data_IF_846257487780
#
_entry.id   IF_846257487780
#
_cell.length_a   1.000
_cell.length_b   1.000
_cell.length_c   1.000
_cell.angle_alpha   90.00
_cell.angle_beta   90.00
_cell.angle_gamma   90.00
#
_symmetry.space_group_name_H-M   'P 1'
#
loop_
_entity.id
_entity.type
_entity.pdbx_description
1 polymer ?
#
# COMPACT_ATOMS: atom_id res chain seq x y z
N UNK A 1 25.21 5.24 -15.14
CA UNK A 1 23.92 6.12 -14.20
C UNK A 1 23.29 7.50 -15.16
N UNK A 2 22.29 7.69 -14.92
CA UNK A 2 22.00 9.36 -16.16
C UNK A 2 22.70 10.15 -14.79
N UNK A 3 23.55 10.95 -15.00
CA UNK A 3 23.76 12.00 -14.27
C UNK A 3 22.96 13.19 -14.67
N UNK A 4 21.86 13.41 -13.49
CA UNK A 4 20.78 14.67 -12.79
C UNK A 4 21.26 15.48 -12.57
N UNK A 5 22.87 15.78 -12.05
CA UNK A 5 22.80 16.87 -11.30
C UNK A 5 23.24 18.54 -12.58
N UNK A 6 23.33 17.83 -13.55
CA UNK A 6 23.42 19.60 -14.76
C UNK A 6 22.32 19.52 -15.64
N UNK A 7 21.11 18.76 -14.86
CA UNK A 7 19.56 19.22 -15.66
C UNK A 7 19.04 20.53 -14.81
N UNK A 8 18.68 21.27 -15.29
CA UNK A 8 17.87 22.46 -14.87
C UNK A 8 16.24 22.02 -14.44
N UNK A 9 15.36 22.70 -13.07
CA UNK A 9 14.53 22.31 -12.91
C UNK A 9 13.43 21.55 -13.97
N UNK A 10 13.00 22.66 -15.03
CA UNK A 10 12.14 21.95 -15.86
C UNK A 10 12.61 20.72 -16.58
N UNK A 11 14.01 20.40 -16.94
CA UNK A 11 14.27 19.38 -17.57
C UNK A 11 13.96 18.08 -16.68
N UNK A 12 14.14 18.41 -15.22
CA UNK A 12 13.86 16.87 -14.25
C UNK A 12 12.45 17.28 -14.33
N UNK A 13 11.39 17.99 -13.97
CA UNK A 13 10.53 17.37 -13.94
C UNK A 13 9.78 16.42 -15.44
N UNK A 14 10.47 17.35 -16.46
CA UNK A 14 9.89 16.57 -17.77
C UNK A 14 10.18 14.83 -17.14
N UNK A 15 11.89 14.43 -17.15
CA UNK A 15 12.45 13.23 -16.96
C UNK A 15 11.50 12.68 -15.86
N UNK A 16 11.04 13.15 -14.63
CA UNK A 16 10.28 12.42 -13.81
C UNK A 16 9.06 12.02 -14.46
N UNK A 17 8.18 13.35 -15.28
CA UNK A 17 7.50 12.55 -15.54
C UNK A 17 7.02 11.28 -16.67
N UNK A 18 8.03 11.22 -17.86
CA UNK A 18 8.72 10.14 -18.20
C UNK A 18 9.05 8.73 -17.71
N UNK A 19 9.16 9.30 -16.39
CA UNK A 19 9.49 7.79 -15.22
C UNK A 19 8.38 7.37 -14.82
N UNK A 20 7.52 8.19 -14.15
CA UNK A 20 6.42 7.93 -13.59
C UNK A 20 5.57 6.99 -14.77
N UNK A 21 5.52 7.69 -15.59
CA UNK A 21 4.24 6.68 -17.21
C UNK A 21 5.26 6.00 -17.19
N UNK A 22 6.56 5.39 -17.10
CA UNK A 22 6.96 4.43 -17.39
C UNK A 22 6.97 3.29 -16.59
N UNK A 23 7.32 3.69 -14.95
CA UNK A 23 6.92 2.82 -13.87
C UNK A 23 4.96 2.38 -14.08
N UNK A 24 4.13 3.44 -14.21
CA UNK A 24 2.67 2.69 -14.54
C UNK A 24 2.59 1.88 -15.28
N UNK A 25 2.94 1.90 -17.19
CA UNK A 25 3.48 0.98 -17.72
C UNK A 25 3.99 -0.41 -17.46
N UNK A 26 5.33 -0.64 -16.77
CA UNK A 26 6.19 -1.72 -16.04
C UNK A 26 4.98 -2.43 -15.15
N UNK A 27 4.34 -1.59 -13.85
CA UNK A 27 3.12 -2.27 -13.26
C UNK A 27 2.18 -2.51 -13.97
N UNK A 28 1.42 -2.41 -14.91
CA UNK A 28 0.42 -2.95 -16.08
C UNK A 28 0.79 -3.88 -16.36
N UNK A 29 2.10 -4.03 -17.22
CA UNK A 29 2.55 -5.30 -17.93
C UNK A 29 3.15 -6.12 -17.23
N UNK A 30 3.39 -5.81 -15.93
CA UNK A 30 3.95 -7.18 -14.77
C UNK A 30 2.08 -7.87 -13.64
N UNK A 31 1.42 -7.18 -14.32
CA UNK A 31 0.26 -7.62 -13.84
C UNK A 31 -0.53 -8.52 -14.68
N UNK A 32 -0.01 -7.97 -16.11
CA UNK A 32 -0.93 -8.57 -17.29
C UNK A 32 -0.14 -9.81 -17.47
N UNK A 33 1.06 -9.77 -17.32
CA UNK A 33 2.16 -11.32 -16.86
C UNK A 33 1.61 -12.15 -15.85
N UNK A 34 1.57 -11.80 -14.80
CA UNK A 34 0.97 -12.09 -13.54
C UNK A 34 -0.94 -12.81 -13.83
N UNK A 35 -1.31 -11.88 -14.28
CA UNK A 35 -2.75 -13.02 -15.22
C UNK A 35 -2.06 -14.04 -16.23
N UNK A 36 -1.89 -13.46 -17.11
CA UNK A 36 -1.25 -14.96 -17.94
C UNK A 36 -0.18 -16.25 -17.87
N UNK A 37 0.58 -15.94 -16.68
CA UNK A 37 1.22 -16.95 -15.65
C UNK A 37 -0.04 -17.97 -14.93
N UNK A 38 -0.75 -17.47 -14.06
CA UNK A 38 -1.89 -17.91 -13.50
C UNK A 38 -2.82 -18.52 -14.52
N UNK A 39 -3.36 -17.98 -15.44
CA UNK A 39 -4.06 -18.88 -16.57
C UNK A 39 -3.40 -20.11 -17.31
N UNK A 40 -2.05 -19.54 -17.59
CA UNK A 40 -1.55 -21.30 -17.67
C UNK A 40 -1.51 -22.67 -17.77
N UNK A 41 -1.99 -23.49 -18.23
CA UNK A 41 -2.27 -24.95 -17.76
C UNK A 41 -1.71 -25.21 -16.30
N UNK A 42 -0.36 -25.10 -16.54
CA UNK A 42 0.80 -26.54 -16.16
C UNK A 42 0.68 -25.15 -14.28
N UNK A 43 0.17 -23.74 -14.21
CA UNK A 43 0.21 -23.35 -13.21
C UNK A 43 -1.71 -22.88 -12.35
N UNK A 44 -2.15 -22.85 -13.47
CA UNK A 44 -3.95 -22.86 -13.10
C UNK A 44 -4.34 -23.89 -12.30
N UNK A 45 -4.29 -25.55 -13.03
CA UNK A 45 -4.46 -26.41 -11.68
C UNK A 45 -3.83 -26.28 -10.37
N UNK A 46 -3.17 -26.01 -10.41
CA UNK A 46 -3.15 -25.89 -8.96
C UNK A 46 -2.70 -24.34 -7.86
N UNK A 47 -3.31 -23.56 -9.27
CA UNK A 47 -3.99 -22.12 -8.11
C UNK A 47 -5.00 -22.04 -8.20
N UNK A 48 -6.30 -22.84 -9.08
CA UNK A 48 -7.41 -22.48 -9.39
C UNK A 48 -8.46 -22.56 -7.90
N UNK A 49 -7.98 -23.22 -6.75
CA UNK A 49 -8.61 -22.99 -5.52
C UNK A 49 -8.34 -21.82 -4.83
N UNK A 50 -7.16 -20.87 -5.24
CA UNK A 50 -6.96 -20.24 -4.84
C UNK A 50 -7.45 -18.63 -5.08
N UNK A 51 -7.91 -18.75 -6.32
CA UNK A 51 -8.81 -17.42 -6.87
C UNK A 51 -9.90 -17.20 -5.97
N UNK A 52 -10.57 -18.68 -5.40
CA UNK A 52 -12.08 -18.16 -5.02
C UNK A 52 -11.79 -18.34 -3.38
N UNK A 53 -10.76 -18.97 -2.64
CA UNK A 53 -10.26 -18.94 -0.91
C UNK A 53 -9.52 -18.17 -0.79
N UNK A 54 -8.73 -17.46 -1.75
CA UNK A 54 -7.56 -16.45 -1.21
C UNK A 54 -6.29 -17.37 -0.98
N UNK A 55 -4.95 -16.93 -0.78
CA UNK A 55 -3.94 -17.73 -0.12
C UNK A 55 -2.76 -17.40 -0.54
N UNK A 56 -2.15 -18.56 -0.54
CA UNK A 56 -1.17 -18.60 -1.03
C UNK A 56 -0.28 -19.76 -1.34
N UNK A 57 0.31 -20.53 -2.61
CA UNK A 57 0.85 -22.07 -2.85
C UNK A 57 1.83 -21.63 -3.46
N UNK A 58 2.71 -22.64 -3.44
CA UNK A 58 3.76 -22.99 -4.30
C UNK A 58 3.62 -24.08 -5.53
N UNK A 59 3.90 -23.66 -6.32
CA UNK A 59 3.87 -24.12 -7.87
C UNK A 59 4.64 -24.91 -8.56
N UNK A 60 4.90 -25.97 -8.59
CA UNK A 60 6.42 -26.56 -8.73
C UNK A 60 6.44 -26.31 -10.27
N UNK A 61 7.49 -26.27 -10.95
CA UNK A 61 7.63 -25.95 -12.48
C UNK A 61 8.48 -26.73 -13.14
N UNK A 62 8.63 -28.46 -12.68
CA UNK A 62 8.81 -29.62 -12.97
C UNK A 62 10.45 -29.45 -14.11
N UNK A 63 11.12 -28.64 -13.67
CA UNK A 63 12.13 -28.21 -14.56
C UNK A 63 12.59 -27.09 -15.46
N UNK A 64 11.59 -26.17 -15.62
CA UNK A 64 11.48 -25.22 -16.91
C UNK A 64 12.23 -24.05 -16.13
N UNK A 65 12.27 -23.74 -15.05
CA UNK A 65 13.25 -23.14 -14.42
C UNK A 65 13.79 -24.04 -13.45
N UNK A 66 14.96 -23.33 -12.75
CA UNK A 66 15.57 -24.00 -11.71
C UNK A 66 14.96 -23.33 -10.07
N UNK A 67 13.75 -22.54 -10.23
CA UNK A 67 12.82 -22.34 -9.25
C UNK A 67 11.46 -22.63 -9.19
N UNK A 68 10.81 -22.72 -7.89
CA UNK A 68 9.49 -22.62 -7.87
C UNK A 68 8.37 -21.28 -7.72
N UNK A 69 7.25 -21.59 -8.63
CA UNK A 69 6.94 -20.09 -8.64
C UNK A 69 5.65 -20.02 -7.04
N UNK A 70 5.58 -19.01 -6.06
CA UNK A 70 4.47 -18.52 -5.34
C UNK A 70 3.56 -18.09 -6.24
N UNK A 71 2.45 -18.52 -6.06
CA UNK A 71 1.33 -17.75 -6.50
C UNK A 71 0.49 -17.82 -5.32
N UNK A 72 -0.02 -15.75 -5.22
CA UNK A 72 -0.10 -15.66 -4.15
C UNK A 72 -1.44 -15.03 -4.32
N UNK A 73 -2.84 -14.84 -3.77
CA UNK A 73 -4.02 -14.21 -4.48
C UNK A 73 -4.10 -13.29 -2.70
N UNK A 74 -3.68 -12.29 -2.57
CA UNK A 74 -4.29 -11.65 -1.12
C UNK A 74 -5.73 -11.31 -1.18
N UNK A 75 -5.95 -12.08 0.14
CA UNK A 75 -7.18 -11.74 0.93
C UNK A 75 -6.93 -10.54 1.48
N UNK A 76 -8.05 -9.40 1.31
CA UNK A 76 -8.16 -8.51 2.55
C UNK A 76 -9.04 -8.16 2.95
N UNK A 77 -8.57 -9.44 4.67
CA UNK A 77 -9.34 -9.25 5.75
C UNK A 77 -9.37 -7.97 6.52
N UNK A 78 -10.91 -7.64 6.85
CA UNK A 78 -10.56 -6.47 7.34
C UNK A 78 -11.59 -6.84 8.52
N UNK A 79 -11.18 -6.73 10.05
CA UNK A 79 -11.93 -7.06 11.24
C UNK A 79 -12.77 -5.65 12.08
N UNK A 80 -13.82 -5.66 11.82
CA UNK A 80 -14.79 -4.83 12.48
C UNK A 80 -14.35 -4.35 13.39
N UNK A 81 -14.16 -2.77 13.74
CA UNK A 81 -12.99 -2.43 14.79
C UNK A 81 -14.18 -1.59 15.97
N UNK A 82 -15.58 -1.71 15.41
CA UNK A 82 -16.54 -1.38 16.88
C UNK A 82 -17.10 -2.38 17.36
N UNK A 83 -17.23 -3.40 16.69
CA UNK A 83 -17.36 -5.06 16.90
C UNK A 83 -16.60 -5.44 18.17
N UNK A 84 -15.23 -5.38 17.49
CA UNK A 84 -14.31 -5.28 18.44
C UNK A 84 -14.01 -5.04 19.71
N UNK A 85 -14.55 -3.54 19.79
CA UNK A 85 -14.00 -2.57 20.73
C UNK A 85 -15.01 -3.50 21.64
N UNK A 86 -16.73 -3.15 21.19
CA UNK A 86 -17.52 -3.80 21.95
C UNK A 86 -17.11 -4.91 22.77
N UNK A 87 -16.85 -6.45 21.88
CA UNK A 87 -16.64 -7.39 22.44
C UNK A 87 -15.40 -7.40 23.68
N UNK A 88 -14.53 -6.51 23.41
CA UNK A 88 -12.94 -6.67 24.10
C UNK A 88 -13.50 -6.95 25.89
N UNK A 89 -14.55 -6.13 26.22
CA UNK A 89 -15.03 -5.73 27.37
C UNK A 89 -15.18 -7.28 28.23
N UNK A 90 -15.64 -8.45 27.49
CA UNK A 90 -16.24 -9.97 27.19
C UNK A 90 -14.92 -11.48 27.30
N UNK A 91 -13.64 -10.48 26.96
CA UNK A 91 -12.79 -11.21 26.56
C UNK A 91 -11.39 -11.00 27.78
N UNK A 92 -10.83 -11.84 27.84
CA UNK A 92 -9.43 -11.67 29.09
C UNK A 92 -8.86 -11.12 28.65
N UNK A 93 -7.59 -10.44 29.17
CA UNK A 93 -6.64 -9.62 28.61
C UNK A 93 -5.41 -10.32 27.57
N UNK A 94 -5.11 -11.67 28.61
CA UNK A 94 -4.31 -12.73 27.85
C UNK A 94 -4.74 -13.43 26.86
N UNK A 95 -6.47 -13.08 26.25
CA UNK A 95 -6.44 -13.73 25.71
C UNK A 95 -7.39 -13.03 24.10
N UNK A 96 -7.07 -12.09 24.03
CA UNK A 96 -7.85 -10.93 23.19
C UNK A 96 -6.42 -10.73 22.57
N UNK A 97 -6.45 -11.25 21.26
CA UNK A 97 -5.46 -11.26 20.24
C UNK A 97 -5.00 -10.20 19.27
N UNK A 98 -5.54 -8.81 19.77
CA UNK A 98 -5.68 -7.72 18.70
C UNK A 98 -5.05 -6.33 20.05
N UNK A 99 -3.91 -5.74 18.82
CA UNK A 99 -3.52 -4.20 19.59
C UNK A 99 -4.05 -3.55 19.26
N UNK A 100 -5.02 -2.37 20.36
CA UNK A 100 -5.50 -0.96 19.94
C UNK A 100 -4.39 0.00 18.85
N UNK A 101 -5.00 0.42 17.75
CA UNK A 101 -4.34 1.06 16.95
C UNK A 101 -5.00 2.29 16.55
N UNK A 102 -4.94 3.19 17.24
CA UNK A 102 -5.22 4.85 16.79
C UNK A 102 -5.08 5.18 15.63
N UNK A 103 -5.90 4.92 14.63
CA UNK A 103 -5.86 5.89 12.94
C UNK A 103 -6.22 7.03 13.37
N UNK A 104 -5.62 8.35 12.71
CA UNK A 104 -6.26 9.59 12.60
C UNK A 104 -6.82 9.83 11.41
N UNK A 105 -7.90 10.46 11.56
CA UNK A 105 -9.08 11.18 10.96
C UNK A 105 -8.64 12.12 10.75
N UNK A 106 -7.81 12.39 9.91
CA UNK A 106 -7.03 13.36 9.02
C UNK A 106 -8.08 15.02 9.00
N UNK A 107 -9.11 14.22 8.32
CA UNK A 107 -10.20 15.53 8.05
C UNK A 107 -10.34 16.17 10.10
N UNK A 108 -10.73 15.64 10.31
CA UNK A 108 -11.07 15.95 12.06
C UNK A 108 -10.00 16.63 12.69
N UNK A 109 -8.83 15.93 12.37
CA UNK A 109 -8.00 16.51 12.80
C UNK A 109 -7.61 17.99 12.62
N UNK A 110 -7.42 18.14 11.34
CA UNK A 110 -7.00 19.69 10.56
C UNK A 110 -8.10 20.59 11.08
N UNK A 111 -9.66 19.99 11.26
CA UNK A 111 -10.98 20.65 12.22
C UNK A 111 -10.19 20.74 13.47
N UNK A 112 -9.92 19.80 14.35
CA UNK A 112 -9.21 20.62 15.47
C UNK A 112 -8.00 21.34 15.87
N UNK A 113 -7.11 21.05 14.80
CA UNK A 113 -6.16 21.96 14.80
C UNK A 113 -6.29 23.48 14.74
N UNK A 114 -7.53 24.04 13.62
CA UNK A 114 -8.46 25.20 13.50
C UNK A 114 -9.10 25.63 14.47
N UNK A 115 -9.72 24.92 14.92
CA UNK A 115 -10.62 25.32 15.99
C UNK A 115 -10.70 24.88 17.29
N UNK A 116 -9.28 23.97 17.62
CA UNK A 116 -9.23 23.98 18.98
C UNK A 116 -7.67 23.70 18.91
N UNK A 117 -7.16 24.33 18.88
CA UNK A 117 -5.46 23.85 19.35
C UNK A 117 -5.12 23.51 20.33
N UNK A 118 -5.56 23.94 21.52
CA UNK A 118 -5.66 23.42 22.79
C UNK A 118 -5.50 21.77 22.99
N UNK A 119 -6.55 21.57 22.37
CA UNK A 119 -6.94 19.93 21.98
C UNK A 119 -6.11 19.05 21.27
N UNK A 120 -5.57 19.59 20.21
CA UNK A 120 -4.85 18.96 18.86
C UNK A 120 -3.67 18.94 19.69
N UNK A 121 -2.66 20.19 20.71
CA UNK A 121 -1.65 20.12 21.06
C UNK A 121 -1.40 19.09 21.89
N UNK A 122 -2.49 18.58 22.72
CA UNK A 122 -2.88 17.02 23.53
C UNK A 122 -1.97 15.87 23.06
N UNK A 123 -2.82 15.83 21.65
CA UNK A 123 -2.74 14.11 21.22
C UNK A 123 -0.85 15.19 20.10
N UNK A 124 -0.82 15.91 19.67
CA UNK A 124 0.73 16.12 19.06
C UNK A 124 1.92 15.57 19.75
N UNK A 125 1.65 15.34 20.87
CA UNK A 125 2.91 15.44 21.95
C UNK A 125 2.83 14.09 21.90
N UNK A 126 2.36 13.02 21.41
CA UNK A 126 2.65 11.79 21.34
C UNK A 126 3.28 11.28 19.78
N UNK A 127 3.12 12.11 18.66
CA UNK A 127 3.65 12.20 17.16
C UNK A 127 5.24 11.91 17.29
N UNK A 128 5.22 10.66 16.98
CA UNK A 128 6.52 10.35 16.56
C UNK A 128 6.98 10.30 14.61
N UNK A 129 7.80 11.05 14.73
CA UNK A 129 7.79 11.82 12.88
C UNK A 129 9.37 11.03 12.97
N UNK A 130 9.08 9.58 11.50
CA UNK A 130 10.20 9.05 10.92
C UNK A 130 10.64 9.62 9.86
N UNK A 131 11.32 10.10 9.60
CA UNK A 131 11.77 10.65 8.05
C UNK A 131 12.44 9.51 7.33
N UNK A 132 11.96 9.21 6.57
CA UNK A 132 12.72 8.18 5.79
C UNK A 132 13.22 9.10 4.80
N UNK A 133 14.70 8.00 4.41
CA UNK A 133 16.02 9.35 3.74
C UNK A 133 15.61 9.64 2.30
N UNK A 134 14.43 9.42 1.46
CA UNK A 134 14.43 10.22 -0.01
C UNK A 134 13.27 11.05 0.49
N UNK A 135 13.39 11.97 -0.71
CA UNK A 135 12.35 12.73 -0.87
C UNK A 135 11.60 12.00 -2.64
N UNK A 136 9.95 12.12 -1.97
CA UNK A 136 9.09 11.62 -2.87
C UNK A 136 8.52 12.67 -3.92
N UNK A 137 8.79 12.95 -5.22
CA UNK A 137 8.24 13.87 -5.98
C UNK A 137 6.79 13.36 -6.45
N UNK A 138 5.50 13.77 -6.60
CA UNK A 138 4.37 13.89 -7.16
C UNK A 138 3.88 14.86 -8.06
N UNK A 139 3.04 14.43 -9.07
CA UNK A 139 2.25 15.28 -9.76
C UNK A 139 0.94 15.70 -8.92
N UNK A 140 0.57 16.48 -8.42
CA UNK A 140 -0.72 16.96 -7.78
C UNK A 140 -1.70 17.95 -8.93
N UNK A 141 -3.28 17.91 -9.23
CA UNK A 141 -4.30 18.20 -9.94
C UNK A 141 -4.02 20.28 -9.17
N UNK A 142 -3.67 21.30 -10.04
CA UNK A 142 -3.95 22.39 -8.93
C UNK A 142 -5.41 22.65 -8.39
N UNK A 143 -5.67 23.34 -7.09
CA UNK A 143 -6.85 22.78 -6.25
C UNK A 143 -7.53 24.14 -7.02
N UNK A 144 -9.12 23.49 -7.24
CA UNK A 144 -9.62 24.36 -7.92
C UNK A 144 -10.03 25.60 -7.11
N UNK A 145 -9.51 26.56 -8.37
CA UNK A 145 -10.10 27.94 -7.89
C UNK A 145 -9.41 29.03 -7.95
N UNK A 146 -7.44 28.29 -8.25
CA UNK A 146 -7.01 29.59 -9.49
C UNK A 146 -7.12 29.57 -10.74
N UNK A 147 -7.60 31.07 -10.91
CA UNK A 147 -7.57 31.40 -12.23
C UNK A 147 -6.70 32.53 -12.38
#
# INVERSE_FOLDING_TARGET
>A
MKDYSKLTLPQLLVEKKKNLAKQAELKQQSSDLDFAITAHPEVHGQVNRLSNSGGSTRVQLNGIIPKDLRVQYKVTRSWDQDFLSKVKQDIPENLFPFKTKYIEDSALSKTIEQNYPDVFDKFQEGLQTKINERPYVSFVEPLKGTK
#
